data_IF_964004355105
#
_entry.id   IF_964004355105
#
_cell.length_a   1.000
_cell.length_b   1.000
_cell.length_c   1.000
_cell.angle_alpha   90.00
_cell.angle_beta   90.00
_cell.angle_gamma   90.00
#
_symmetry.space_group_name_H-M   'P 1'
#
loop_
_entity.id
_entity.type
_entity.pdbx_description
1 polymer ?
#
# COMPACT_ATOMS: atom_id res chain seq x y z
N UNK A 1 -3.75 -47.78 76.81
CA UNK A 1 -5.05 -48.48 76.84
C UNK A 1 -6.23 -47.88 77.35
N UNK A 2 -7.01 -48.12 76.38
CA UNK A 2 -8.64 -47.05 76.22
C UNK A 2 -8.24 -46.09 75.67
N UNK A 3 -8.83 -45.55 74.03
CA UNK A 3 -10.10 -46.19 72.90
C UNK A 3 -11.13 -45.29 72.85
N UNK A 4 -11.21 -45.01 71.85
CA UNK A 4 -12.87 -44.82 71.21
C UNK A 4 -13.58 -42.98 71.69
N UNK A 5 -13.97 -41.96 71.12
CA UNK A 5 -14.25 -42.29 69.37
C UNK A 5 -14.69 -40.87 69.24
N UNK A 6 -14.74 -40.38 67.83
CA UNK A 6 -15.53 -39.36 66.95
C UNK A 6 -16.29 -38.86 67.27
N UNK A 7 -16.20 -37.34 66.94
CA UNK A 7 -17.46 -37.06 65.74
C UNK A 7 -16.87 -36.01 64.58
N UNK A 8 -17.53 -36.19 63.42
CA UNK A 8 -17.22 -35.79 62.21
C UNK A 8 -18.62 -34.40 62.24
N UNK A 9 -18.26 -33.13 62.00
CA UNK A 9 -18.84 -31.90 61.08
C UNK A 9 -18.34 -31.62 59.02
N UNK A 10 -18.69 -31.45 58.85
CA UNK A 10 -19.06 -31.38 57.26
C UNK A 10 -18.47 -30.10 56.49
N UNK A 11 -17.61 -30.14 55.29
CA UNK A 11 -17.47 -29.02 54.94
C UNK A 11 -18.29 -28.66 54.55
N UNK A 12 -18.66 -27.12 54.00
CA UNK A 12 -20.26 -27.00 53.23
C UNK A 12 -19.06 -25.92 52.37
N UNK A 13 -19.14 -26.42 50.73
CA UNK A 13 -18.38 -25.40 49.98
C UNK A 13 -19.58 -24.80 48.81
N UNK A 14 -19.77 -23.40 49.17
CA UNK A 14 -20.72 -22.57 48.48
C UNK A 14 -20.30 -21.83 47.38
N UNK A 15 -20.21 -22.83 46.54
CA UNK A 15 -19.59 -22.09 44.31
C UNK A 15 -20.77 -21.13 44.53
N UNK A 16 -20.50 -20.10 43.92
CA UNK A 16 -22.07 -19.01 43.62
C UNK A 16 -21.77 -19.48 42.19
N UNK A 17 -22.72 -20.30 41.24
CA UNK A 17 -22.78 -19.79 39.99
C UNK A 17 -23.16 -18.39 39.51
N UNK A 18 -22.85 -17.53 38.78
CA UNK A 18 -23.31 -16.98 37.99
C UNK A 18 -24.13 -17.27 37.18
N UNK A 19 -24.86 -17.57 36.51
CA UNK A 19 -26.17 -17.50 35.25
C UNK A 19 -26.29 -16.10 35.19
N UNK A 20 -25.61 -15.19 34.17
CA UNK A 20 -26.36 -14.45 33.10
C UNK A 20 -27.59 -14.84 31.86
N UNK A 21 -28.76 -14.54 32.05
CA UNK A 21 -29.71 -14.56 31.08
C UNK A 21 -29.09 -13.95 29.28
N UNK A 22 -29.81 -15.31 28.92
CA UNK A 22 -29.88 -15.59 27.07
C UNK A 22 -30.91 -14.04 26.92
N UNK A 23 -30.71 -13.10 26.23
CA UNK A 23 -31.18 -12.11 25.76
C UNK A 23 -31.06 -12.24 24.43
N UNK A 24 -31.63 -12.85 23.79
CA UNK A 24 -32.13 -13.21 22.68
C UNK A 24 -32.67 -11.46 22.20
N UNK A 25 -31.44 -10.77 21.27
CA UNK A 25 -31.87 -9.67 19.91
C UNK A 25 -31.47 -10.77 18.78
N UNK A 26 -32.77 -10.72 17.55
CA UNK A 26 -32.60 -10.87 16.46
C UNK A 26 -31.51 -10.87 15.60
N UNK A 27 -30.96 -11.92 15.03
CA UNK A 27 -30.17 -11.72 14.09
C UNK A 27 -30.67 -11.20 12.52
N UNK A 28 -30.13 -9.88 12.49
CA UNK A 28 -30.28 -8.93 11.47
C UNK A 28 -28.95 -9.49 10.77
N UNK A 29 -29.55 -10.09 9.91
CA UNK A 29 -28.30 -10.59 8.84
C UNK A 29 -27.33 -9.85 8.44
N UNK A 30 -26.17 -10.73 8.97
CA UNK A 30 -24.60 -10.57 8.72
C UNK A 30 -24.41 -10.31 7.09
N UNK A 31 -25.30 -9.78 5.81
CA UNK A 31 -24.94 -9.97 5.10
C UNK A 31 -24.36 -8.56 4.23
N UNK A 32 -24.71 -7.87 5.08
CA UNK A 32 -24.44 -6.22 3.88
C UNK A 32 -23.33 -5.54 4.60
N UNK A 33 -22.21 -5.95 4.98
CA UNK A 33 -21.18 -5.01 5.33
C UNK A 33 -19.60 -5.85 5.00
N UNK A 34 -19.72 -6.42 3.44
CA UNK A 34 -18.68 -7.07 2.82
C UNK A 34 -17.56 -5.48 2.52
N UNK A 35 -16.71 -5.56 2.21
CA UNK A 35 -16.07 -4.30 1.38
C UNK A 35 -16.20 -4.48 0.25
N UNK A 36 -16.57 -3.06 0.03
CA UNK A 36 -16.86 -3.27 -1.68
C UNK A 36 -15.56 -3.36 -2.44
N UNK A 37 -15.07 -4.75 -3.22
CA UNK A 37 -14.05 -4.71 -3.47
C UNK A 37 -14.66 -4.60 -5.41
N UNK A 38 -14.19 -3.38 -5.18
CA UNK A 38 -14.25 -3.01 -6.91
C UNK A 38 -12.80 -3.51 -7.57
N UNK A 39 -13.17 -4.72 -7.92
CA UNK A 39 -12.29 -5.24 -8.71
C UNK A 39 -12.28 -4.89 -10.31
N UNK A 40 -11.52 -3.52 -9.94
CA UNK A 40 -11.38 -2.55 -11.40
C UNK A 40 -9.83 -3.43 -11.98
N UNK A 41 -10.44 -4.51 -13.04
CA UNK A 41 -9.74 -5.37 -14.31
C UNK A 41 -9.82 -3.95 -15.02
N UNK A 42 -8.10 -3.59 -14.73
CA UNK A 42 -8.47 -2.49 -16.15
C UNK A 42 -7.81 -3.71 -17.33
N UNK A 43 -9.38 -3.70 -18.01
CA UNK A 43 -9.18 -4.47 -19.33
C UNK A 43 -9.16 -2.65 -20.18
N UNK A 44 -8.21 -2.84 -20.95
CA UNK A 44 -7.74 -2.02 -22.05
C UNK A 44 -8.44 -0.86 -22.24
N UNK A 45 -7.89 0.16 -21.44
CA UNK A 45 -7.98 1.54 -21.83
C UNK A 45 -8.90 2.36 -20.56
N UNK A 46 -8.16 3.31 -20.25
CA UNK A 46 -9.34 4.06 -19.10
C UNK A 46 -8.52 4.87 -17.63
N UNK A 47 -7.77 5.67 -17.94
CA UNK A 47 -6.78 6.21 -16.71
C UNK A 47 -5.56 5.95 -16.69
N UNK A 48 -4.43 6.04 -17.54
CA UNK A 48 -3.60 5.79 -17.48
C UNK A 48 -2.98 5.61 -19.44
N UNK A 49 -2.93 6.46 -20.74
CA UNK A 49 -3.26 6.16 -21.87
C UNK A 49 -1.93 5.11 -22.14
N UNK A 50 -2.21 4.44 -22.78
CA UNK A 50 -1.47 3.77 -23.74
C UNK A 50 -0.92 3.87 -25.06
N UNK A 51 -0.27 4.05 -25.34
CA UNK A 51 0.36 3.71 -26.95
C UNK A 51 0.81 3.28 -27.32
N UNK A 52 0.45 2.01 -28.20
CA UNK A 52 0.80 0.82 -28.42
C UNK A 52 2.27 0.87 -29.40
N UNK A 53 3.21 -0.21 -29.31
CA UNK A 53 4.46 -0.02 -29.51
C UNK A 53 4.61 0.26 -31.13
N UNK A 54 5.30 1.42 -31.72
CA UNK A 54 5.89 1.78 -33.21
C UNK A 54 6.98 0.94 -33.54
N UNK A 55 6.11 -0.69 -33.46
CA UNK A 55 6.79 -1.39 -34.19
C UNK A 55 7.60 -3.22 -33.79
N UNK A 56 7.04 -3.62 -32.50
CA UNK A 56 7.69 -4.67 -31.03
C UNK A 56 6.40 -5.34 -31.22
N UNK A 57 6.55 -6.56 -31.00
CA UNK A 57 5.56 -7.77 -30.24
C UNK A 57 4.95 -7.06 -29.29
N UNK A 58 3.21 -7.29 -28.93
CA UNK A 58 2.62 -6.77 -27.86
C UNK A 58 3.17 -7.98 -26.81
N UNK A 59 3.91 -7.53 -25.56
CA UNK A 59 4.27 -8.19 -24.45
C UNK A 59 2.80 -7.77 -23.32
N UNK A 60 2.79 -9.70 -23.22
CA UNK A 60 1.63 -9.40 -22.21
C UNK A 60 1.84 -8.61 -21.12
N UNK A 61 0.89 -8.32 -20.63
CA UNK A 61 0.40 -6.89 -19.58
C UNK A 61 0.37 -7.33 -18.37
N UNK A 62 0.94 -6.12 -17.65
CA UNK A 62 0.74 -6.99 -15.92
C UNK A 62 -0.64 -6.81 -15.68
N UNK A 63 -1.25 -7.77 -14.39
CA UNK A 63 -3.00 -7.57 -13.89
C UNK A 63 -2.20 -6.70 -12.79
N UNK A 64 -3.13 -5.87 -12.59
CA UNK A 64 -3.25 -4.72 -11.27
C UNK A 64 -4.92 -5.11 -10.91
N UNK A 65 -4.84 -5.35 -9.29
CA UNK A 65 -6.09 -5.47 -8.45
C UNK A 65 -6.23 -4.75 -7.71
N UNK A 66 -6.87 -3.43 -7.74
CA UNK A 66 -6.53 -2.58 -6.35
C UNK A 66 -7.71 -3.12 -5.09
N UNK A 67 -7.72 -2.54 -4.32
CA UNK A 67 -8.67 -2.98 -3.18
C UNK A 67 -8.34 -1.71 -2.33
N UNK A 68 -9.11 -1.49 -1.64
CA UNK A 68 -9.74 -0.52 -0.28
C UNK A 68 -10.05 -0.90 0.88
N UNK A 69 -8.85 -0.65 1.67
CA UNK A 69 -8.98 -1.44 3.76
C UNK A 69 -9.39 -0.62 4.26
N UNK A 70 -10.69 -0.05 4.81
CA UNK A 70 -11.11 0.70 5.74
C UNK A 70 -10.92 -0.04 7.13
N UNK A 71 -10.13 0.54 8.78
CA UNK A 71 -9.91 0.05 9.31
C UNK A 71 -11.57 -0.53 10.35
N UNK A 72 -11.76 -1.31 10.85
CA UNK A 72 -12.99 -1.29 11.35
C UNK A 72 -13.44 -1.07 13.20
N UNK A 73 -11.84 -0.54 13.78
CA UNK A 73 -11.98 0.21 14.51
C UNK A 73 -11.75 1.53 14.44
N UNK A 74 -12.65 2.04 15.29
CA UNK A 74 -13.04 3.71 15.20
C UNK A 74 -11.85 4.58 15.43
N UNK A 75 -10.73 3.86 16.16
CA UNK A 75 -10.03 4.65 16.44
C UNK A 75 -8.69 5.22 15.74
N UNK A 76 -8.78 4.10 14.64
CA UNK A 76 -7.73 3.80 13.14
C UNK A 76 -8.88 4.72 12.28
N UNK A 77 -9.70 4.73 12.41
CA UNK A 77 -10.76 4.75 11.20
C UNK A 77 -10.33 6.18 10.25
N UNK A 78 -9.39 7.27 10.87
CA UNK A 78 -9.09 8.50 10.17
C UNK A 78 -8.13 8.41 9.57
N UNK A 79 -7.55 6.45 8.72
CA UNK A 79 -6.59 6.41 7.31
C UNK A 79 -7.69 4.94 6.83
N UNK A 80 -7.44 4.83 5.63
CA UNK A 80 -7.27 3.75 4.95
C UNK A 80 -5.87 3.73 3.91
N UNK A 81 -6.19 2.19 3.80
CA UNK A 81 -5.11 1.76 3.11
C UNK A 81 -5.71 1.47 1.18
N UNK A 82 -5.20 2.48 0.66
CA UNK A 82 -5.07 1.84 -1.38
C UNK A 82 -4.25 0.77 -1.18
N UNK A 83 -4.75 -0.38 -2.18
CA UNK A 83 -3.72 -1.53 -1.86
C UNK A 83 -4.06 -1.86 -3.43
N UNK A 84 -2.83 -2.30 -4.08
CA UNK A 84 -2.52 -2.83 -5.68
C UNK A 84 -1.82 -4.04 -5.83
N UNK A 85 -2.13 -5.06 -6.18
CA UNK A 85 -1.39 -6.29 -6.32
C UNK A 85 -1.26 -6.67 -7.56
N UNK A 86 -0.04 -6.10 -8.05
CA UNK A 86 0.42 -6.54 -9.64
C UNK A 86 1.27 -7.52 -9.67
N UNK A 87 0.63 -8.08 -10.65
CA UNK A 87 1.27 -9.65 -11.07
C UNK A 87 1.88 -9.50 -12.99
N UNK A 88 2.90 -9.64 -12.62
CA UNK A 88 3.39 -9.43 -13.79
C UNK A 88 3.61 -11.00 -14.75
N UNK A 89 3.08 -11.34 -15.77
CA UNK A 89 3.26 -12.26 -17.05
C UNK A 89 4.56 -12.89 -16.87
N UNK A 90 5.03 -13.65 -17.14
CA UNK A 90 6.39 -14.30 -18.26
C UNK A 90 6.46 -14.14 -19.55
N UNK A 91 7.60 -13.57 -19.28
CA UNK A 91 7.91 -12.70 -20.50
C UNK A 91 8.62 -13.61 -21.45
N UNK A 92 8.67 -13.96 -22.64
CA UNK A 92 9.58 -14.31 -23.72
C UNK A 92 11.25 -13.96 -23.18
N UNK A 93 12.14 -14.90 -23.83
CA UNK A 93 13.69 -14.18 -22.93
C UNK A 93 13.75 -13.31 -24.25
N UNK A 94 14.80 -12.48 -24.09
CA UNK A 94 15.20 -11.71 -24.32
C UNK A 94 14.32 -10.38 -24.47
N UNK A 95 13.04 -9.90 -24.17
CA UNK A 95 11.87 -9.54 -23.69
C UNK A 95 12.51 -7.79 -23.48
N UNK A 96 12.52 -7.03 -24.43
CA UNK A 96 12.90 -5.95 -23.98
C UNK A 96 12.46 -5.32 -22.85
N UNK A 97 12.98 -4.92 -22.04
CA UNK A 97 12.68 -4.46 -20.05
C UNK A 97 12.25 -2.58 -20.38
N UNK A 98 12.56 -1.93 -21.06
CA UNK A 98 12.16 -0.47 -21.94
C UNK A 98 10.51 -0.56 -21.80
N UNK A 99 9.69 -1.79 -22.64
CA UNK A 99 8.70 -2.17 -22.93
C UNK A 99 8.24 -2.82 -21.60
N UNK A 100 8.53 -3.27 -20.66
CA UNK A 100 7.48 -3.79 -19.65
C UNK A 100 7.46 -2.86 -18.43
N UNK A 101 5.38 -2.76 -18.28
CA UNK A 101 5.46 -1.62 -17.19
C UNK A 101 6.01 -2.10 -16.40
N UNK A 102 6.95 -1.26 -15.01
CA UNK A 102 7.25 -1.41 -13.98
C UNK A 102 7.41 0.22 -13.22
N UNK A 103 7.42 1.10 -14.15
CA UNK A 103 7.39 3.12 -13.05
C UNK A 103 5.67 2.92 -12.84
N UNK A 104 5.89 2.67 -11.26
CA UNK A 104 4.26 2.89 -10.55
C UNK A 104 4.30 4.48 -9.99
N UNK A 105 3.17 4.86 -10.12
CA UNK A 105 2.64 5.90 -9.39
C UNK A 105 1.61 5.57 -8.30
N UNK A 106 1.71 6.27 -7.18
CA UNK A 106 0.84 6.05 -5.96
C UNK A 106 -0.30 6.69 -6.13
N UNK A 107 -0.41 8.05 -7.05
CA UNK A 107 -1.55 8.69 -7.20
C UNK A 107 -2.58 8.29 -7.61
N UNK A 108 -2.70 7.16 -8.44
CA UNK A 108 -3.79 6.53 -9.41
C UNK A 108 -3.02 5.12 -9.75
N UNK A 109 -2.37 4.45 -9.40
CA UNK A 109 -1.98 3.22 -9.28
C UNK A 109 -1.81 2.84 -10.98
N UNK A 110 -1.09 3.63 -11.44
CA UNK A 110 -0.36 3.93 -12.97
C UNK A 110 0.62 2.86 -12.87
N UNK A 111 0.69 2.36 -13.67
CA UNK A 111 2.17 1.43 -13.86
C UNK A 111 2.38 1.40 -15.54
N UNK A 112 3.95 2.07 -16.04
CA UNK A 112 3.52 2.66 -17.25
C UNK A 112 5.54 1.88 -17.57
N UNK A 113 6.07 1.72 -18.64
CA UNK A 113 6.78 1.27 -19.31
C UNK A 113 7.96 2.89 -19.23
N UNK A 114 9.25 2.57 -19.68
CA UNK A 114 9.96 3.44 -19.69
C UNK A 114 10.10 3.94 -21.24
N UNK A 115 9.64 2.79 -22.13
CA UNK A 115 9.27 3.18 -23.55
C UNK A 115 8.22 4.58 -23.27
N UNK A 116 7.36 4.07 -23.05
CA UNK A 116 5.73 4.89 -22.64
C UNK A 116 6.43 6.19 -22.63
N UNK A 117 7.19 6.40 -21.16
CA UNK A 117 7.52 7.60 -20.38
C UNK A 117 8.26 8.31 -21.33
N UNK A 118 9.22 8.18 -22.31
CA UNK A 118 9.89 8.43 -23.27
C UNK A 118 9.33 9.11 -24.55
N UNK A 119 7.74 8.83 -24.56
CA UNK A 119 6.73 9.39 -25.65
C UNK A 119 5.79 10.55 -25.04
N UNK A 120 5.85 10.19 -23.85
CA UNK A 120 4.90 11.25 -23.21
C UNK A 120 5.36 12.75 -22.73
N UNK A 121 4.88 13.97 -22.49
CA UNK A 121 5.14 14.78 -21.71
C UNK A 121 6.25 14.73 -20.03
N UNK A 122 6.93 15.32 -20.06
CA UNK A 122 7.54 15.13 -19.01
C UNK A 122 6.93 15.25 -17.39
N UNK A 123 5.99 16.12 -17.53
CA UNK A 123 4.61 15.95 -16.66
C UNK A 123 4.10 14.67 -15.59
N UNK A 124 3.83 13.94 -16.90
CA UNK A 124 3.23 12.28 -16.23
C UNK A 124 4.60 11.50 -15.82
N UNK A 125 5.88 11.49 -16.36
CA UNK A 125 6.70 11.43 -15.35
C UNK A 125 7.28 11.68 -14.14
N UNK A 126 6.85 13.00 -13.85
CA UNK A 126 7.19 13.60 -12.37
C UNK A 126 6.06 12.71 -11.17
N UNK A 127 4.89 12.70 -11.35
CA UNK A 127 4.02 11.76 -11.01
C UNK A 127 4.64 10.67 -10.35
N UNK A 128 5.74 9.65 -10.58
CA UNK A 128 6.02 8.52 -10.53
C UNK A 128 6.63 8.59 -9.44
N UNK A 129 6.69 7.31 -8.99
CA UNK A 129 6.89 7.62 -7.70
C UNK A 129 8.77 6.59 -7.35
N UNK A 130 8.37 5.59 -8.26
CA UNK A 130 8.95 4.12 -8.18
C UNK A 130 9.16 3.09 -9.17
N UNK A 131 10.09 2.76 -9.50
CA UNK A 131 10.16 0.98 -10.25
C UNK A 131 9.92 0.05 -9.67
N UNK A 132 8.99 -1.05 -9.96
CA UNK A 132 8.77 -2.72 -9.05
C UNK A 132 9.71 -3.65 -9.74
N UNK A 133 9.82 -3.70 -11.33
CA UNK A 133 10.60 -4.86 -11.90
C UNK A 133 11.18 -4.99 -12.54
N UNK A 134 11.90 -3.69 -13.04
CA UNK A 134 13.54 -3.37 -13.36
C UNK A 134 14.57 -3.97 -12.47
N UNK A 135 15.53 -4.47 -13.18
CA UNK A 135 16.63 -5.16 -12.45
C UNK A 135 16.29 -5.75 -11.17
N UNK A 136 14.83 -6.19 -10.92
CA UNK A 136 14.57 -6.86 -9.51
C UNK A 136 14.54 -6.06 -8.24
N UNK A 137 14.61 -4.75 -8.89
CA UNK A 137 14.96 -3.56 -7.52
C UNK A 137 13.22 -3.07 -7.46
N UNK A 138 13.77 -2.36 -6.44
CA UNK A 138 12.76 -1.40 -6.19
C UNK A 138 13.52 -0.22 -6.02
N UNK A 139 13.41 0.63 -7.31
CA UNK A 139 14.04 1.74 -7.36
C UNK A 139 13.16 3.19 -7.29
N UNK A 140 13.83 4.02 -6.44
CA UNK A 140 13.01 4.96 -5.91
C UNK A 140 13.17 6.46 -7.09
N UNK A 141 12.15 7.50 -6.85
CA UNK A 141 12.47 8.78 -7.73
C UNK A 141 13.52 9.38 -7.08
N UNK A 142 14.14 9.27 -6.35
CA UNK A 142 15.49 10.38 -5.46
C UNK A 142 16.81 9.40 -6.36
N UNK A 143 16.63 8.09 -6.51
CA UNK A 143 17.79 7.30 -7.29
C UNK A 143 17.70 7.61 -8.78
N UNK A 144 18.95 7.57 -9.06
CA UNK A 144 19.57 8.47 -10.43
C UNK A 144 19.47 7.08 -11.37
N UNK A 145 19.39 5.72 -11.40
CA UNK A 145 19.31 5.05 -12.01
C UNK A 145 17.89 4.11 -12.26
N UNK A 146 16.80 5.36 -11.95
CA UNK A 146 15.47 4.92 -12.15
C UNK A 146 15.12 5.60 -13.39
N UNK A 147 16.07 6.44 -13.67
CA UNK A 147 15.52 7.21 -14.44
C UNK A 147 16.65 7.40 -15.90
N UNK A 148 17.56 6.68 -15.52
CA UNK A 148 19.04 6.46 -16.45
C UNK A 148 18.20 6.19 -17.78
N UNK A 149 16.95 5.17 -18.11
CA UNK A 149 16.89 4.74 -19.16
C UNK A 149 15.51 5.78 -19.90
N UNK A 150 15.37 6.91 -19.45
CA UNK A 150 14.75 8.10 -19.77
C UNK A 150 15.92 9.22 -20.39
N UNK A 151 15.30 9.29 -21.87
CA UNK A 151 16.47 10.20 -22.83
C UNK A 151 16.02 11.40 -22.67
N UNK A 152 14.94 12.21 -22.29
CA UNK A 152 15.04 13.74 -21.99
C UNK A 152 15.16 14.16 -20.68
N UNK A 153 15.20 13.21 -19.80
CA UNK A 153 15.29 13.81 -18.18
C UNK A 153 17.09 13.69 -17.86
N UNK A 154 17.37 14.81 -17.97
CA UNK A 154 19.08 15.31 -17.98
C UNK A 154 18.55 15.31 -16.55
N UNK A 155 18.68 14.60 -15.35
CA UNK A 155 18.46 14.39 -13.85
C UNK A 155 19.65 15.80 -13.30
N UNK A 156 20.66 16.07 -13.90
CA UNK A 156 21.31 17.40 -13.91
C UNK A 156 21.07 18.90 -13.79
N UNK A 157 20.25 18.36 -14.96
CA UNK A 157 19.37 20.03 -15.75
C UNK A 157 18.02 20.18 -16.04
N UNK A 158 17.36 19.26 -15.86
CA UNK A 158 15.81 19.48 -15.72
C UNK A 158 15.89 18.86 -14.19
N UNK A 159 15.16 20.15 -13.74
CA UNK A 159 15.52 20.43 -12.17
C UNK A 159 15.07 19.01 -11.86
N UNK A 160 15.29 18.54 -10.89
CA UNK A 160 14.61 17.50 -9.86
C UNK A 160 13.91 18.09 -9.10
N UNK A 161 13.32 19.68 -9.48
CA UNK A 161 12.20 19.93 -8.59
C UNK A 161 10.65 19.88 -8.90
N UNK A 162 10.49 19.24 -9.83
CA UNK A 162 9.16 18.92 -9.78
C UNK A 162 8.82 17.06 -9.50
N UNK A 163 9.73 16.73 -9.19
CA UNK A 163 9.84 15.66 -8.61
C UNK A 163 9.12 14.68 -7.36
N UNK A 164 8.39 14.51 -6.82
CA UNK A 164 8.18 13.94 -5.54
C UNK A 164 9.24 13.01 -5.48
N UNK A 165 10.21 13.38 -3.92
CA UNK A 165 11.21 12.46 -3.60
C UNK A 165 10.15 11.52 -2.50
N UNK A 166 11.15 10.02 -3.23
CA UNK A 166 10.38 8.93 -2.30
C UNK A 166 11.43 8.55 -1.64
N UNK A 167 11.42 7.74 -0.52
CA UNK A 167 12.48 7.57 0.78
C UNK A 167 11.96 5.61 0.71
N UNK A 168 12.80 4.96 1.15
CA UNK A 168 12.46 3.59 1.40
C UNK A 168 13.40 3.07 1.94
N UNK A 169 12.90 1.88 2.58
CA UNK A 169 13.80 1.24 4.08
C UNK A 169 13.30 -0.58 4.19
N UNK A 170 13.84 -0.85 3.57
CA UNK A 170 13.76 -3.03 3.78
C UNK A 170 13.57 -3.15 5.88
N UNK A 171 12.67 -3.64 5.83
CA UNK A 171 12.30 -3.79 7.37
C UNK A 171 12.27 -5.34 6.87
N UNK A 172 12.52 -6.09 8.53
CA UNK A 172 12.64 -7.37 8.72
C UNK A 172 11.39 -7.35 9.64
N UNK A 173 10.08 -8.09 9.01
CA UNK A 173 8.52 -8.12 9.82
C UNK A 173 8.22 -9.19 9.17
N UNK A 174 7.30 -9.84 9.26
CA UNK A 174 6.15 -10.48 8.37
C UNK A 174 5.33 -10.13 8.26
N UNK A 175 4.71 -10.97 6.81
CA UNK A 175 3.72 -10.62 6.50
C UNK A 175 2.16 -10.29 6.60
N UNK A 176 2.29 -11.13 7.84
CA UNK A 176 0.73 -11.17 8.89
C UNK A 176 0.99 -10.11 9.68
N UNK A 177 1.75 -9.18 9.99
CA UNK A 177 2.18 -8.12 10.77
C UNK A 177 1.94 -6.93 9.82
N UNK A 178 2.49 -7.12 8.45
CA UNK A 178 2.22 -6.14 7.41
C UNK A 178 0.77 -5.81 7.39
N UNK A 179 0.15 -7.49 7.17
CA UNK A 179 -1.35 -7.16 6.40
C UNK A 179 -2.36 -6.68 7.75
N UNK A 180 -1.91 -6.66 8.77
CA UNK A 180 -2.79 -5.93 9.96
C UNK A 180 -2.63 -4.96 10.44
N UNK A 181 -1.54 -4.35 9.84
CA UNK A 181 -1.30 -2.64 9.56
C UNK A 181 -2.00 -2.43 9.38
N UNK A 182 -1.68 -2.56 7.72
CA UNK A 182 -2.85 -2.22 6.39
C UNK A 182 -4.31 -2.57 6.82
N UNK A 183 -4.69 -3.28 7.11
CA UNK A 183 -6.03 -3.75 7.26
C UNK A 183 -6.99 -2.83 8.50
N UNK A 184 -5.83 -2.92 9.40
CA UNK A 184 -6.74 -2.30 10.84
C UNK A 184 -6.04 -0.96 11.37
N UNK A 185 -4.52 -1.07 10.98
CA UNK A 185 -4.12 0.16 11.50
C UNK A 185 -3.08 0.97 10.60
N UNK A 186 -3.63 1.38 9.72
CA UNK A 186 -2.64 2.48 8.21
C UNK A 186 -1.73 3.29 9.18
N UNK A 187 -2.49 3.96 10.07
CA UNK A 187 -1.27 5.03 10.32
C UNK A 187 0.23 4.99 11.38
N UNK A 188 0.22 3.22 11.83
CA UNK A 188 1.14 3.21 11.86
C UNK A 188 2.72 3.44 11.40
N UNK A 189 2.48 3.24 9.81
CA UNK A 189 3.38 3.32 8.77
C UNK A 189 4.35 4.27 9.09
N UNK A 190 3.61 5.51 9.44
CA UNK A 190 4.40 6.76 9.61
C UNK A 190 5.36 6.64 10.66
N UNK A 191 4.95 5.79 11.94
CA UNK A 191 5.50 5.44 13.10
C UNK A 191 7.07 4.48 12.63
N UNK A 192 6.49 3.53 11.60
CA UNK A 192 7.28 2.70 11.83
C UNK A 192 8.54 2.66 10.71
N UNK A 193 8.27 3.73 9.91
CA UNK A 193 9.16 4.39 9.17
C UNK A 193 10.41 4.75 9.99
N UNK A 194 10.02 5.80 10.68
CA UNK A 194 11.17 6.04 12.18
C UNK A 194 11.67 7.53 11.48
N UNK A 195 12.21 8.24 12.58
CA UNK A 195 12.52 9.89 11.61
C UNK A 195 14.21 9.44 11.93
N UNK A 196 14.59 8.41 11.45
CA UNK A 196 15.81 8.08 11.27
C UNK A 196 15.98 8.37 9.40
N UNK A 197 15.12 8.07 8.99
CA UNK A 197 14.51 8.97 7.62
C UNK A 197 15.48 9.74 6.66
N UNK A 198 16.53 10.28 7.01
CA UNK A 198 17.22 11.13 6.33
C UNK A 198 18.73 10.37 6.68
N UNK A 199 19.19 9.75 7.64
CA UNK A 199 20.60 9.35 8.17
C UNK A 199 21.10 8.17 7.22
N UNK A 200 20.22 6.98 6.62
CA UNK A 200 20.80 5.76 5.96
C UNK A 200 20.40 5.66 5.28
N UNK A 201 19.93 6.48 4.28
CA UNK A 201 20.02 5.62 2.44
C UNK A 201 21.16 5.29 2.07
N UNK A 202 21.59 4.63 2.23
CA UNK A 202 22.65 3.44 1.10
C UNK A 202 22.32 2.78 0.07
N UNK A 203 21.94 3.93 -1.05
CA UNK A 203 21.58 3.46 -2.40
C UNK A 203 22.42 2.45 -3.01
N UNK A 204 23.23 2.48 -2.65
CA UNK A 204 24.75 1.80 -3.16
C UNK A 204 25.02 0.20 -2.91
N UNK A 205 24.13 -0.38 -2.04
CA UNK A 205 24.26 -1.79 -1.63
C UNK A 205 22.68 -2.12 -1.94
N UNK A 206 21.56 -2.32 -2.80
CA UNK A 206 20.75 -2.82 -2.93
C UNK A 206 20.77 -4.35 -3.66
N UNK A 207 21.06 -5.41 -3.10
CA UNK A 207 20.54 -6.36 -3.65
C UNK A 207 19.47 -6.50 -4.35
N UNK A 208 19.47 -7.76 -5.59
CA UNK A 208 18.18 -7.61 -6.26
C UNK A 208 16.70 -8.54 -4.79
N UNK A 209 15.93 -7.63 -4.53
CA UNK A 209 14.87 -8.28 -4.28
C UNK A 209 14.34 -9.74 -4.29
N UNK A 210 14.07 -10.36 -2.82
CA UNK A 210 13.48 -11.80 -2.98
C UNK A 210 11.84 -11.93 -2.76
N UNK A 211 11.45 -12.99 -2.74
CA UNK A 211 10.14 -13.26 -2.33
C UNK A 211 10.20 -13.46 -0.61
N UNK A 212 9.36 -12.63 -0.51
CA UNK A 212 9.59 -12.28 1.21
C UNK A 212 9.55 -11.21 1.66
N UNK A 213 10.79 -10.17 0.91
CA UNK A 213 10.99 -8.62 1.09
C UNK A 213 10.15 -7.94 1.13
N UNK A 214 9.70 -7.13 2.31
CA UNK A 214 9.22 -5.99 2.38
C UNK A 214 9.87 -4.69 2.93
N UNK A 215 9.38 -3.74 2.42
CA UNK A 215 10.34 -2.52 2.12
C UNK A 215 8.61 -1.16 2.83
N UNK A 216 9.06 -0.34 3.61
CA UNK A 216 8.10 0.62 4.19
C UNK A 216 9.39 1.62 3.36
N UNK A 217 8.26 2.67 3.05
CA UNK A 217 8.13 3.47 1.71
C UNK A 217 7.81 5.17 2.61
N UNK A 218 8.25 5.81 2.62
CA UNK A 218 7.17 7.59 2.45
C UNK A 218 7.40 8.34 1.18
N UNK A 219 6.91 9.38 1.11
CA UNK A 219 6.56 10.09 0.00
C UNK A 219 6.74 11.76 0.03
N UNK A 220 8.06 12.58 -0.10
CA UNK A 220 7.98 13.79 0.28
C UNK A 220 7.26 14.75 -0.99
N UNK A 221 6.87 15.88 -1.05
CA UNK A 221 6.12 16.50 -2.10
C UNK A 221 7.92 17.16 -2.59
N UNK A 222 7.80 17.67 -3.14
CA UNK A 222 9.12 18.59 -3.89
C UNK A 222 9.08 20.02 -3.07
N UNK A 223 10.21 19.96 -2.42
CA UNK A 223 10.35 21.20 -1.64
C UNK A 223 10.07 21.13 -0.43
N UNK A 224 9.32 19.57 0.47
CA UNK A 224 8.84 19.43 1.78
C UNK A 224 10.11 18.49 2.56
N UNK A 225 10.16 19.21 3.75
CA UNK A 225 11.25 18.73 4.51
C UNK A 225 10.08 17.73 5.48
N UNK A 226 8.92 17.30 5.22
CA UNK A 226 7.85 16.43 5.42
C UNK A 226 7.19 15.27 5.17
N UNK A 227 7.52 14.21 5.27
CA UNK A 227 6.58 13.09 4.00
C UNK A 227 4.77 13.42 4.28
N UNK A 228 4.66 13.29 2.48
CA UNK A 228 2.93 13.91 3.17
C UNK A 228 2.05 12.35 2.74
N UNK A 229 3.10 11.17 2.67
CA UNK A 229 2.49 9.68 2.20
C UNK A 229 3.30 8.99 2.58
N UNK A 230 2.77 7.61 2.80
CA UNK A 230 3.71 6.49 3.68
C UNK A 230 2.98 4.93 3.50
N UNK A 231 3.93 4.02 2.81
CA UNK A 231 3.07 2.92 2.20
C UNK A 231 4.04 1.50 2.75
N UNK A 232 3.76 0.66 1.96
CA UNK A 232 4.65 -0.75 2.27
C UNK A 232 4.32 -1.49 1.04
N UNK A 233 5.89 -1.53 0.74
CA UNK A 233 5.85 -2.61 -0.88
C UNK A 233 6.28 -4.33 -0.25
N UNK A 234 5.62 -5.38 -0.76
CA UNK A 234 5.65 -6.38 -0.47
C UNK A 234 6.20 -7.32 -1.65
N UNK A 235 6.87 -7.75 -1.44
CA UNK A 235 7.64 -8.92 -2.89
C UNK A 235 7.00 -10.59 -2.29
N UNK A 236 5.91 -10.43 -2.92
CA UNK A 236 4.78 -11.66 -2.41
C UNK A 236 5.71 -12.95 -3.34
N UNK A 237 6.31 -12.89 -4.36
CA UNK A 237 6.62 -13.80 -5.56
C UNK A 237 7.55 -13.50 -6.76
N UNK A 238 8.53 -13.93 -6.81
CA UNK A 238 8.88 -14.01 -8.02
C UNK A 238 8.86 -15.10 -9.04
N UNK A 239 7.99 -15.95 -9.34
CA UNK A 239 7.65 -16.27 -10.06
C UNK A 239 5.73 -17.38 -9.90
N UNK A 240 5.27 -16.81 -10.69
CA UNK A 240 5.24 -15.80 -11.43
C UNK A 240 5.53 -13.87 -10.55
N UNK A 241 6.30 -13.08 -11.32
CA UNK A 241 6.46 -12.09 -10.06
C UNK A 241 5.05 -10.90 -10.05
N UNK A 242 4.80 -11.47 -8.32
CA UNK A 242 3.64 -10.62 -7.51
C UNK A 242 4.23 -9.48 -6.66
N UNK A 243 3.65 -8.00 -6.63
CA UNK A 243 4.54 -7.47 -6.02
C UNK A 243 2.35 -6.88 -5.49
N UNK A 244 2.77 -6.63 -4.04
CA UNK A 244 2.04 -5.47 -3.41
C UNK A 244 2.71 -4.18 -2.85
N UNK A 245 1.68 -3.53 -3.52
CA UNK A 245 1.59 -1.70 -2.96
C UNK A 245 0.73 -1.59 -2.09
N UNK A 246 1.21 -0.86 -1.12
CA UNK A 246 0.09 -0.38 0.01
C UNK A 246 0.25 0.76 0.04
N UNK A 247 -0.70 1.67 0.04
CA UNK A 247 -0.41 3.31 0.59
C UNK A 247 -1.38 3.40 1.32
N UNK A 248 -1.04 4.17 2.80
CA UNK A 248 -1.62 4.70 4.24
C UNK A 248 -2.52 6.16 3.56
N UNK A 249 -3.58 6.56 3.79
CA UNK A 249 -4.34 7.74 3.01
C UNK A 249 -5.16 8.21 4.05
N UNK A 250 -5.64 9.60 4.51
CA UNK A 250 -6.92 10.26 5.27
C UNK A 250 -8.18 9.61 4.53
N UNK A 251 -8.54 8.94 5.73
CA UNK A 251 -10.00 8.61 5.84
C UNK A 251 -10.76 9.41 5.58
N UNK A 252 -10.80 10.85 4.70
CA UNK A 252 -11.90 12.18 4.75
C UNK A 252 -12.63 11.06 4.01
N UNK A 253 -14.01 11.04 4.80
CA UNK A 253 -15.34 10.96 3.85
C UNK A 253 -15.68 12.26 3.71
N UNK A 254 -15.46 12.86 2.53
CA UNK A 254 -16.33 13.93 1.83
C UNK A 254 -17.44 14.54 2.65
N UNK A 255 -17.62 14.44 4.17
CA UNK A 255 -18.73 15.17 4.32
C UNK A 255 -18.30 16.62 4.09
N UNK A 256 -18.77 16.82 3.13
CA UNK A 256 -19.39 18.42 3.07
C UNK A 256 -20.53 18.42 4.05
N UNK A 257 -19.94 18.97 5.19
CA UNK A 257 -20.90 19.27 5.98
C UNK A 257 -21.74 20.61 5.07
N UNK A 258 -22.73 20.48 4.83
CA UNK A 258 -23.20 21.77 4.73
C UNK A 258 -24.61 21.92 5.87
N UNK A 259 -23.39 23.05 6.14
CA UNK A 259 -23.85 23.86 7.52
C UNK A 259 -25.07 24.09 6.73
N UNK A 260 -26.16 24.38 7.07
CA UNK A 260 -27.46 25.58 6.84
C UNK A 260 -27.42 26.41 7.11
N UNK A 261 -26.96 27.34 6.21
CA UNK A 261 -27.27 29.06 6.52
C UNK A 261 -28.46 29.12 7.22
N UNK A 262 -28.16 29.81 8.58
CA UNK A 262 -28.99 30.21 9.45
C UNK A 262 -29.18 31.19 8.50
N UNK A 263 -28.81 31.78 7.86
CA UNK A 263 -29.91 32.93 7.36
C UNK A 263 -30.88 32.72 5.54
N UNK A 264 -31.66 32.22 5.94
CA UNK A 264 -32.91 32.18 4.74
C UNK A 264 -33.23 33.50 4.14
N UNK A 265 -33.08 33.79 3.05
CA UNK A 265 -33.34 35.08 2.04
C UNK A 265 -34.43 35.80 2.68
N UNK A 266 -34.17 36.92 3.48
CA UNK A 266 -35.22 37.99 3.93
C UNK A 266 -36.07 38.68 2.72
N UNK A 267 -36.99 38.74 2.83
CA UNK A 267 -38.13 39.52 1.84
C UNK A 267 -37.74 40.43 1.71
#
# INVERSE_FOLDING_TARGET
>A
MYSFKRAAICFFSCAVAFSFSACEKEALTDLDLMPASSKTINQRGEIGGYIPNPGGENLPQPTIVKQIYIPKNPANAGFKTLAWKITWPTYPAGADEDQIPTVFSTDDGALNSFNYLNSVDSTETYKMHFSLYFDNRVLVSNDTDLWAPLTYLDFYSVGSSDIDNTALKKINTSPAIVEDWVKNNPGILASEMGNDANSDYEYDDWEPYQAGDIYIYQIYKHDEDKPFKYGVIRIVSMSPRVIEVYLAVPNINDFSITTPSPFGPGN
#
